data_IF_728319660281
#
_entry.id   IF_728319660281
#
_cell.length_a   1.000
_cell.length_b   1.000
_cell.length_c   1.000
_cell.angle_alpha   90.00
_cell.angle_beta   90.00
_cell.angle_gamma   90.00
#
_symmetry.space_group_name_H-M   'P 1'
#
loop_
_entity.id
_entity.type
_entity.pdbx_description
1 polymer ?
#
# COMPACT_ATOMS: atom_id res chain seq x y z
N UNK A 1 48.20 13.54 -33.74
CA UNK A 1 47.03 14.21 -33.27
C UNK A 1 45.85 13.64 -33.37
N UNK A 2 45.41 12.62 -32.88
CA UNK A 2 44.48 12.60 -31.80
C UNK A 2 43.13 13.16 -32.77
N UNK A 3 42.15 12.72 -33.37
CA UNK A 3 40.85 12.28 -33.64
C UNK A 3 39.73 11.03 -33.27
N UNK A 4 39.85 10.25 -32.01
CA UNK A 4 38.63 9.73 -32.20
C UNK A 4 37.77 9.83 -30.58
N UNK A 5 36.81 10.69 -30.61
CA UNK A 5 36.80 11.02 -29.58
C UNK A 5 34.99 11.20 -30.48
N UNK A 6 34.25 11.09 -30.96
CA UNK A 6 33.01 11.14 -31.32
C UNK A 6 31.98 9.73 -31.03
N UNK A 7 32.43 8.73 -31.17
CA UNK A 7 31.34 7.57 -30.40
C UNK A 7 30.97 7.28 -29.06
N UNK A 8 31.26 7.80 -28.26
CA UNK A 8 30.97 8.13 -26.59
C UNK A 8 29.77 8.61 -26.61
N UNK A 9 29.26 9.84 -27.22
CA UNK A 9 28.14 10.23 -26.56
C UNK A 9 26.30 9.91 -26.81
N UNK A 10 26.46 9.00 -27.96
CA UNK A 10 25.41 8.46 -28.48
C UNK A 10 24.97 7.25 -27.48
N UNK A 11 25.53 6.59 -26.89
CA UNK A 11 25.58 5.35 -26.40
C UNK A 11 24.35 5.51 -24.90
N UNK A 12 25.31 6.37 -24.22
CA UNK A 12 24.58 7.06 -22.66
C UNK A 12 22.94 7.63 -23.36
N UNK A 13 22.56 8.58 -24.13
CA UNK A 13 20.95 8.40 -24.73
C UNK A 13 19.90 7.29 -25.31
N UNK A 14 20.68 6.28 -25.35
CA UNK A 14 19.84 5.04 -25.47
C UNK A 14 19.71 4.10 -24.83
N UNK A 15 20.27 4.38 -23.76
CA UNK A 15 19.96 3.41 -22.86
C UNK A 15 18.73 4.10 -21.44
N UNK A 16 18.76 5.47 -21.01
CA UNK A 16 17.42 6.09 -20.61
C UNK A 16 16.09 5.94 -21.46
N UNK A 17 15.77 5.64 -22.23
CA UNK A 17 14.76 5.25 -23.27
C UNK A 17 14.43 3.83 -23.18
N UNK A 18 15.50 2.67 -22.06
CA UNK A 18 14.77 1.68 -22.10
C UNK A 18 14.69 1.13 -20.92
N UNK A 19 14.77 2.18 -20.09
CA UNK A 19 14.21 2.34 -18.51
C UNK A 19 12.76 2.10 -18.53
N UNK A 20 11.67 1.22 -18.16
CA UNK A 20 10.38 1.19 -18.07
C UNK A 20 10.35 2.45 -17.31
N UNK A 21 9.59 3.37 -17.21
CA UNK A 21 9.28 4.00 -16.24
C UNK A 21 7.51 3.68 -15.59
N UNK A 22 7.99 1.96 -15.60
CA UNK A 22 7.03 1.39 -14.79
C UNK A 22 7.16 1.67 -12.97
N UNK A 23 6.80 2.81 -12.63
CA UNK A 23 6.30 3.14 -10.93
C UNK A 23 6.08 2.09 -10.73
N UNK A 24 6.86 1.22 -10.07
CA UNK A 24 6.71 -0.25 -9.84
C UNK A 24 5.64 -0.28 -8.68
N UNK A 25 4.36 -0.96 -8.80
CA UNK A 25 3.44 -0.80 -7.76
C UNK A 25 3.79 -1.61 -6.61
N UNK A 26 3.91 -1.02 -5.38
CA UNK A 26 4.15 -1.11 -4.24
C UNK A 26 3.22 -2.75 -3.24
N UNK A 27 4.04 -3.73 -3.33
CA UNK A 27 3.38 -4.80 -3.33
C UNK A 27 4.39 -5.39 -1.51
N UNK A 28 3.14 -5.92 -0.90
CA UNK A 28 3.93 -6.95 0.03
C UNK A 28 4.28 -8.31 0.05
N UNK A 29 5.13 -9.03 0.22
CA UNK A 29 5.58 -10.21 0.03
C UNK A 29 5.10 -10.76 1.27
N UNK A 30 4.74 -12.37 1.32
CA UNK A 30 4.51 -13.14 2.10
C UNK A 30 5.53 -14.47 1.94
N UNK A 31 5.77 -15.13 3.20
CA UNK A 31 6.52 -16.25 3.03
C UNK A 31 6.23 -17.50 2.11
N UNK A 32 5.09 -17.45 1.93
CA UNK A 32 4.87 -18.27 0.76
C UNK A 32 4.81 -18.12 -0.86
N UNK A 33 5.08 -16.73 -0.83
CA UNK A 33 5.96 -16.10 -1.69
C UNK A 33 4.36 -15.15 -2.65
N UNK A 34 3.26 -15.48 -1.91
CA UNK A 34 2.03 -14.81 -2.23
C UNK A 34 2.26 -13.09 -2.38
N UNK A 35 2.07 -12.15 -2.76
CA UNK A 35 1.80 -10.83 -3.08
C UNK A 35 0.52 -10.27 -3.24
N UNK A 36 0.15 -9.13 -2.67
CA UNK A 36 -0.89 -8.32 -2.17
C UNK A 36 0.20 -6.53 -2.53
N UNK A 37 -0.99 -6.21 -3.29
CA UNK A 37 -1.39 -5.13 -3.55
C UNK A 37 -1.11 -4.45 -2.20
N UNK A 38 -0.39 -2.81 -2.18
CA UNK A 38 -0.80 -2.40 -1.06
C UNK A 38 -1.90 -1.23 -0.98
N UNK A 39 -2.83 -1.40 -2.29
CA UNK A 39 -4.12 -0.42 -1.89
C UNK A 39 -5.12 -2.06 -1.79
N UNK A 40 -4.75 -2.78 -1.44
CA UNK A 40 -5.64 -4.51 -1.37
C UNK A 40 -5.53 -4.20 0.05
N UNK A 41 -4.42 -3.90 1.07
CA UNK A 41 -3.98 -4.00 2.04
C UNK A 41 -4.29 -3.05 2.88
N UNK A 42 -4.93 -1.32 2.36
CA UNK A 42 -5.09 -0.67 2.71
C UNK A 42 -6.67 -0.69 3.14
N UNK A 43 -7.30 -1.59 1.96
CA UNK A 43 -8.75 -1.34 1.57
C UNK A 43 -9.24 -2.61 2.91
N UNK A 44 -8.45 -3.51 3.38
CA UNK A 44 -8.48 -4.69 4.38
C UNK A 44 -7.80 -4.12 5.73
N UNK A 45 -7.41 -3.06 6.14
CA UNK A 45 -6.73 -2.28 7.26
C UNK A 45 -8.49 -1.32 7.77
N UNK A 46 -8.53 -0.64 6.51
CA UNK A 46 -10.21 0.01 6.50
C UNK A 46 -11.35 -0.62 7.28
N UNK A 47 -11.07 -2.41 7.09
CA UNK A 47 -11.95 -2.88 7.55
C UNK A 47 -11.49 -3.50 8.75
N UNK A 48 -10.22 -3.28 9.16
CA UNK A 48 -10.21 -3.96 10.43
C UNK A 48 -10.81 -3.49 11.50
N UNK A 49 -11.60 -4.16 12.53
CA UNK A 49 -12.23 -4.22 13.47
C UNK A 49 -11.43 -4.53 14.98
N UNK A 50 -11.74 -3.65 16.21
CA UNK A 50 -11.35 -4.71 17.34
C UNK A 50 -12.16 -5.84 17.69
N UNK A 51 -13.63 -5.88 17.18
CA UNK A 51 -14.13 -7.39 17.45
C UNK A 51 -13.38 -8.65 16.72
N UNK A 52 -13.06 -8.30 15.55
CA UNK A 52 -12.29 -9.38 14.70
C UNK A 52 -10.80 -9.78 15.62
N UNK A 53 -10.45 -9.08 16.68
CA UNK A 53 -9.34 -9.71 17.06
C UNK A 53 -9.41 -11.01 17.74
N UNK A 54 -8.81 -11.91 17.81
CA UNK A 54 -8.75 -13.42 18.10
C UNK A 54 -7.39 -13.61 19.21
N UNK A 55 -7.72 -14.64 20.33
CA UNK A 55 -6.27 -14.90 21.34
C UNK A 55 -5.16 -15.22 20.44
N UNK A 56 -5.35 -15.96 19.07
CA UNK A 56 -3.97 -16.35 18.19
C UNK A 56 -3.70 -15.40 17.35
N UNK A 57 -4.32 -14.19 17.26
CA UNK A 57 -3.76 -13.05 16.83
C UNK A 57 -1.90 -12.68 17.27
N UNK A 58 -1.40 -12.09 16.34
CA UNK A 58 0.00 -11.97 17.16
C UNK A 58 -0.15 -10.46 17.65
N UNK A 59 0.62 -10.61 19.02
CA UNK A 59 0.38 -9.17 19.61
C UNK A 59 1.43 -8.08 19.02
N UNK A 60 1.22 -6.69 19.07
CA UNK A 60 2.27 -5.98 18.50
C UNK A 60 2.63 -5.32 20.29
N UNK A 61 4.11 -5.53 20.16
CA UNK A 61 5.02 -5.26 21.64
C UNK A 61 4.67 -3.61 21.85
N UNK A 62 4.93 -3.17 20.75
CA UNK A 62 5.16 -1.69 20.78
C UNK A 62 4.15 -0.67 20.73
N UNK A 63 3.04 -1.50 21.06
CA UNK A 63 1.44 -0.54 21.28
C UNK A 63 0.23 -1.45 21.10
N UNK A 64 -0.72 -0.94 20.67
CA UNK A 64 -2.32 -1.35 20.82
C UNK A 64 -2.80 -1.82 19.54
N UNK A 65 -3.22 -3.24 19.39
CA UNK A 65 -4.12 -3.21 18.04
C UNK A 65 -5.15 -2.67 18.34
N UNK A 66 -5.68 -2.02 17.02
CA UNK A 66 -7.03 -0.81 17.25
C UNK A 66 -7.65 -1.98 16.23
N UNK A 67 -7.74 -2.90 15.56
CA UNK A 67 -8.56 -3.79 14.50
C UNK A 67 -7.47 -4.52 14.03
N UNK A 68 -8.24 -5.73 13.60
CA UNK A 68 -8.40 -7.08 12.80
C UNK A 68 -8.70 -7.49 11.44
N UNK A 69 -8.03 -7.86 10.44
CA UNK A 69 -9.23 -8.05 9.47
C UNK A 69 -8.14 -9.75 9.01
N UNK A 70 -9.33 -10.87 9.00
CA UNK A 70 -8.85 -12.10 8.67
C UNK A 70 -9.34 -11.96 7.33
N UNK A 71 -8.29 -12.75 6.47
CA UNK A 71 -8.72 -13.58 4.76
C UNK A 71 -8.22 -14.77 4.83
N UNK A 72 -8.77 -15.40 3.97
CA UNK A 72 -8.06 -16.44 3.32
C UNK A 72 -8.18 -16.38 1.43
N UNK A 73 -6.89 -16.78 1.19
CA UNK A 73 -6.90 -17.25 -0.30
C UNK A 73 -6.08 -18.56 -0.67
N UNK A 74 -6.59 -18.83 -1.60
CA UNK A 74 -6.08 -20.19 -2.28
C UNK A 74 -4.39 -19.83 -3.03
N UNK A 75 -3.85 -20.68 -2.34
CA UNK A 75 -2.37 -20.42 -3.18
C UNK A 75 -2.20 -21.75 -3.37
N UNK A 76 -1.62 -22.53 -4.18
CA UNK A 76 -1.75 -23.73 -4.85
C UNK A 76 -2.11 -24.76 -4.02
N UNK A 77 -3.12 -24.60 -4.38
CA UNK A 77 -4.67 -25.66 -4.40
C UNK A 77 -4.66 -25.83 -2.62
N UNK A 78 -4.03 -24.98 -1.93
CA UNK A 78 -4.10 -25.04 -0.38
C UNK A 78 -4.39 -22.87 0.33
N UNK A 79 -5.51 -23.23 1.35
CA UNK A 79 -6.13 -22.58 1.78
C UNK A 79 -5.15 -21.80 2.87
N UNK A 80 -4.88 -20.43 2.63
CA UNK A 80 -3.61 -19.95 3.53
C UNK A 80 -4.39 -18.57 4.02
N UNK A 81 -4.14 -18.81 5.48
CA UNK A 81 -4.94 -17.41 6.53
C UNK A 81 -3.96 -16.12 6.67
N UNK A 82 -4.68 -15.50 6.16
CA UNK A 82 -3.55 -14.06 6.31
C UNK A 82 -4.75 -13.34 7.54
N UNK A 83 -3.99 -12.32 8.21
CA UNK A 83 -4.32 -11.41 8.96
C UNK A 83 -3.73 -9.55 8.42
N UNK A 84 -4.51 -8.29 8.03
CA UNK A 84 -3.98 -7.20 8.74
C UNK A 84 -4.34 -6.94 10.00
N UNK A 85 -3.45 -6.43 10.54
CA UNK A 85 -3.95 -5.33 11.45
C UNK A 85 -3.73 -4.23 11.37
N UNK A 86 -4.18 -3.14 12.02
CA UNK A 86 -4.13 -1.55 12.23
C UNK A 86 -3.74 -1.82 13.75
N UNK A 87 -2.26 -0.94 14.15
CA UNK A 87 -1.51 -0.99 15.31
C UNK A 87 -1.28 0.38 15.48
N UNK A 88 -1.99 1.23 14.61
CA UNK A 88 -2.19 2.78 14.58
C UNK A 88 -3.64 3.01 14.30
N UNK A 89 -4.73 3.81 14.57
CA UNK A 89 -5.96 4.26 14.81
C UNK A 89 -5.66 4.85 13.17
N UNK A 90 -5.45 4.20 12.15
CA UNK A 90 -5.49 4.63 10.81
C UNK A 90 -6.37 5.78 10.35
N UNK A 91 -6.27 6.96 9.79
CA UNK A 91 -6.22 7.91 10.01
C UNK A 91 -7.54 8.52 8.92
N UNK A 92 -8.40 8.58 10.05
CA UNK A 92 -10.23 8.96 9.47
C UNK A 92 -9.73 10.41 9.68
N UNK A 93 -10.05 10.96 8.90
CA UNK A 93 -9.82 12.62 8.49
C UNK A 93 -11.74 12.84 8.47
N UNK A 94 -11.99 13.13 9.09
CA UNK A 94 -13.39 14.28 8.48
C UNK A 94 -13.08 15.56 8.40
N UNK A 95 -13.56 15.98 7.65
CA UNK A 95 -13.57 17.12 7.50
C UNK A 95 -14.72 18.48 7.78
N UNK A 96 -15.05 19.38 8.74
CA UNK A 96 -16.18 19.89 8.56
C UNK A 96 -15.85 21.30 8.56
N UNK A 97 -17.18 21.84 7.82
CA UNK A 97 -17.07 23.43 7.87
C UNK A 97 -18.15 23.62 9.35
N UNK A 98 -17.51 24.18 10.31
CA UNK A 98 -18.52 24.33 11.43
C UNK A 98 -18.98 25.92 11.64
N UNK A 99 -18.68 27.15 10.62
CA UNK A 99 -18.97 28.43 10.37
C UNK A 99 -21.07 27.98 9.65
N UNK A 100 -21.32 26.64 9.62
CA UNK A 100 -22.79 26.77 9.05
C UNK A 100 -23.32 25.28 9.25
N UNK A 101 -23.47 25.18 10.59
CA UNK A 101 -24.04 24.18 11.46
C UNK A 101 -23.18 22.36 11.32
N UNK A 102 -21.70 22.58 11.38
CA UNK A 102 -21.21 21.40 10.73
C UNK A 102 -21.42 20.88 9.33
N UNK A 103 -21.12 21.19 8.36
CA UNK A 103 -21.87 20.82 7.25
C UNK A 103 -20.07 19.93 7.03
N UNK A 104 -20.01 19.07 6.03
CA UNK A 104 -18.87 18.15 5.93
C UNK A 104 -18.17 18.60 4.59
N UNK A 105 -17.05 18.62 4.65
CA UNK A 105 -15.98 19.45 3.48
C UNK A 105 -15.76 17.89 2.56
N UNK A 106 -16.15 17.99 1.58
CA UNK A 106 -15.97 16.74 0.40
C UNK A 106 -14.49 16.75 -0.17
N UNK A 107 -13.94 15.91 -0.35
CA UNK A 107 -13.01 15.63 -1.40
C UNK A 107 -13.19 16.04 -3.18
N UNK A 108 -12.52 17.33 -3.72
CA UNK A 108 -12.80 17.43 -5.40
C UNK A 108 -11.52 16.63 -5.64
N UNK A 109 -11.87 16.28 -7.22
CA UNK A 109 -10.45 15.91 -7.91
C UNK A 109 -9.82 17.00 -8.43
N UNK A 110 -9.10 17.60 -8.85
CA UNK A 110 -8.45 19.00 -8.92
C UNK A 110 -8.26 18.74 -11.07
N UNK A 111 -7.83 17.77 -11.79
CA UNK A 111 -7.40 17.22 -12.54
C UNK A 111 -8.68 17.66 -13.56
N UNK A 112 -9.70 18.63 -13.94
CA UNK A 112 -10.46 19.48 -14.60
C UNK A 112 -9.81 20.90 -14.63
#
# INVERSE_FOLDING_TARGET
MKFSNTASIATLAGLSLLMPAVYGKLMYECWDSTRFEIETIRYYALHASPENTTVLDPTYDDGKIYGVFHFTKSVNSKENKYSVQTVEKEPFIRLFDMTSLARECHIRDLND
#
